data_IF_071750482068
#
_entry.id   IF_071750482068
#
_cell.length_a   1.000
_cell.length_b   1.000
_cell.length_c   1.000
_cell.angle_alpha   90.00
_cell.angle_beta   90.00
_cell.angle_gamma   90.00
#
_symmetry.space_group_name_H-M   'P 1'
#
loop_
_entity.id
_entity.type
_entity.pdbx_description
1 polymer ?
#
# COMPACT_ATOMS: atom_id res chain seq x y z
N UNK A 1 0.05 -19.72 8.21
CA UNK A 1 0.94 -18.42 8.15
C UNK A 1 1.14 -18.28 6.24
N UNK A 2 1.85 -19.22 6.00
CA UNK A 2 2.26 -18.46 4.45
C UNK A 2 0.93 -18.38 3.43
N UNK A 3 0.06 -19.15 3.20
CA UNK A 3 -1.21 -18.82 2.73
C UNK A 3 -2.29 -18.04 3.55
N UNK A 4 -1.96 -17.13 4.68
CA UNK A 4 -2.44 -16.39 5.05
C UNK A 4 -1.95 -15.19 4.67
N UNK A 5 -0.51 -14.62 4.21
CA UNK A 5 0.28 -13.90 4.36
C UNK A 5 -0.22 -13.81 2.54
N UNK A 6 -0.21 -14.83 1.74
CA UNK A 6 -0.86 -14.86 0.40
C UNK A 6 -2.06 -13.99 0.19
N UNK A 7 -3.28 -14.42 0.77
CA UNK A 7 -4.39 -13.68 1.04
C UNK A 7 -4.16 -12.41 1.41
N UNK A 8 -3.76 -12.14 2.24
CA UNK A 8 -3.57 -10.58 2.75
C UNK A 8 -3.19 -9.97 1.57
N UNK A 9 -1.73 -10.13 1.02
CA UNK A 9 -1.15 -9.69 0.10
C UNK A 9 -2.69 -9.21 -1.37
N UNK A 10 -3.13 -10.21 -1.43
CA UNK A 10 -4.32 -10.56 -2.50
C UNK A 10 -5.21 -9.32 -2.21
N UNK A 11 -5.92 -9.04 -0.83
CA UNK A 11 -6.75 -8.56 -0.52
C UNK A 11 -6.03 -6.81 -0.46
N UNK A 12 -5.36 -6.78 -0.24
CA UNK A 12 -4.44 -5.48 -0.34
C UNK A 12 -3.81 -5.34 -1.55
N UNK A 13 -3.68 -5.80 -2.13
CA UNK A 13 -3.63 -5.36 -3.46
C UNK A 13 -5.17 -4.80 -4.47
N UNK A 14 -6.00 -6.15 -4.35
CA UNK A 14 -7.28 -5.86 -4.89
C UNK A 14 -7.84 -4.15 -4.02
N UNK A 15 -7.90 -4.01 -2.50
CA UNK A 15 -8.08 -2.90 -2.08
C UNK A 15 -7.31 -1.61 -2.79
N UNK A 16 -6.04 -1.40 -3.36
CA UNK A 16 -5.54 -0.40 -3.79
C UNK A 16 -5.99 -0.22 -5.18
N UNK A 17 -6.05 -0.81 -5.90
CA UNK A 17 -6.10 -1.42 -7.17
C UNK A 17 -7.96 -0.84 -7.46
N UNK A 18 -8.50 -1.32 -6.47
CA UNK A 18 -10.25 -0.58 -6.56
C UNK A 18 -9.82 0.30 -5.90
N UNK A 19 -9.40 1.06 -5.19
CA UNK A 19 -9.62 2.15 -4.42
C UNK A 19 -9.55 3.67 -5.50
N UNK A 20 -7.94 2.97 -5.94
CA UNK A 20 -7.51 4.07 -7.14
C UNK A 20 -8.79 4.14 -8.38
N UNK A 21 -9.27 2.87 -8.82
CA UNK A 21 -10.00 2.65 -9.77
C UNK A 21 -11.33 4.02 -9.33
N UNK A 22 -12.04 3.67 -8.27
CA UNK A 22 -12.94 4.78 -7.86
C UNK A 22 -12.58 5.99 -7.79
N UNK A 23 -11.52 6.08 -7.31
CA UNK A 23 -10.47 7.73 -7.20
C UNK A 23 -10.73 8.19 -8.28
N UNK A 24 -10.53 7.46 -10.03
CA UNK A 24 -10.55 7.84 -11.01
C UNK A 24 -11.43 8.23 -11.68
N UNK A 25 -12.84 7.32 -11.22
CA UNK A 25 -13.97 7.45 -11.43
C UNK A 25 -14.48 8.59 -11.61
N UNK A 26 -14.25 9.25 -10.05
CA UNK A 26 -14.70 11.09 -9.22
C UNK A 26 -13.98 12.00 -10.44
N UNK A 27 -12.62 11.76 -10.59
CA UNK A 27 -12.28 12.96 -11.56
C UNK A 27 -11.00 12.29 -12.40
N UNK A 28 -11.99 12.89 -13.96
CA UNK A 28 -11.74 12.24 -15.08
C UNK A 28 -10.40 13.17 -15.93
N UNK A 29 -10.74 14.10 -14.90
CA UNK A 29 -9.49 15.29 -16.06
C UNK A 29 -8.85 16.43 -15.46
N UNK A 30 -8.09 16.12 -14.20
CA UNK A 30 -7.38 17.06 -13.36
C UNK A 30 -6.32 16.91 -12.16
N UNK A 31 -6.24 15.68 -12.29
CA UNK A 31 -4.85 15.42 -11.47
C UNK A 31 -4.18 14.43 -11.48
N UNK A 32 -2.70 14.57 -12.24
CA UNK A 32 -1.72 13.89 -12.24
C UNK A 32 -1.50 12.73 -11.01
N UNK A 33 -1.98 12.00 -10.92
CA UNK A 33 -2.45 11.04 -9.67
C UNK A 33 -1.61 10.09 -9.38
N UNK A 34 -0.97 9.86 -8.50
CA UNK A 34 0.26 8.47 -8.02
C UNK A 34 -0.41 7.01 -8.98
N UNK A 35 0.74 7.08 -9.67
CA UNK A 35 0.66 5.45 -10.23
C UNK A 35 1.28 4.43 -9.32
N UNK A 36 1.70 5.15 -8.16
CA UNK A 36 2.39 4.20 -7.33
C UNK A 36 1.60 2.95 -6.26
N UNK A 37 0.26 3.63 -6.13
CA UNK A 37 -0.38 2.94 -5.42
C UNK A 37 -1.06 1.90 -6.45
N UNK A 38 -1.48 2.18 -7.69
CA UNK A 38 -1.24 1.18 -9.06
C UNK A 38 -0.42 -0.12 -8.68
N UNK A 39 0.76 0.79 -8.69
CA UNK A 39 1.80 -0.03 -8.78
C UNK A 39 2.21 -1.29 -7.85
N UNK A 40 1.98 -0.81 -6.52
CA UNK A 40 1.85 -1.37 -5.12
C UNK A 40 1.15 -2.58 -5.08
N UNK A 41 -0.16 -2.08 -5.56
CA UNK A 41 -1.34 -2.77 -5.74
C UNK A 41 -1.43 -4.10 -6.85
N UNK A 42 -0.49 -3.72 -7.91
CA UNK A 42 -0.95 -4.96 -8.51
C UNK A 42 0.33 -5.65 -8.58
N UNK A 43 1.57 -5.21 -7.81
CA UNK A 43 2.66 -6.14 -7.61
C UNK A 43 2.48 -7.11 -6.34
N UNK A 44 1.40 -6.75 -5.41
CA UNK A 44 0.52 -7.63 -3.76
C UNK A 44 -0.19 -8.74 -4.62
N UNK A 45 -1.06 -8.49 -5.33
CA UNK A 45 -2.08 -8.95 -6.26
C UNK A 45 -0.95 -10.28 -7.29
N UNK A 46 -0.15 -9.91 -7.79
CA UNK A 46 0.83 -10.90 -8.76
C UNK A 46 1.88 -11.80 -7.70
N UNK A 47 2.23 -11.13 -6.46
CA UNK A 47 2.46 -11.96 -5.64
C UNK A 47 1.57 -12.68 -5.09
N UNK A 48 0.31 -12.50 -4.37
CA UNK A 48 -0.40 -13.25 -4.27
C UNK A 48 -1.21 -14.41 -5.57
N UNK A 49 -0.59 -14.61 -6.51
CA UNK A 49 -1.62 -15.09 -7.62
C UNK A 49 -0.14 -16.05 -7.89
N UNK A 50 0.84 -15.53 -7.95
CA UNK A 50 2.21 -16.64 -8.36
C UNK A 50 2.29 -17.54 -7.02
N UNK A 51 1.61 -17.24 -5.54
CA UNK A 51 1.56 -18.07 -4.48
C UNK A 51 3.02 -18.27 -4.10
N UNK A 52 3.09 -19.80 -4.36
CA UNK A 52 4.36 -20.53 -3.95
C UNK A 52 5.43 -20.36 -4.76
N UNK A 53 5.01 -19.70 -6.10
CA UNK A 53 6.02 -19.72 -6.98
C UNK A 53 7.23 -18.37 -6.70
N UNK A 54 6.46 -17.76 -6.00
CA UNK A 54 7.26 -16.32 -5.40
C UNK A 54 8.01 -16.23 -4.67
N UNK A 55 9.59 -16.16 -4.38
CA UNK A 55 10.51 -16.00 -3.55
C UNK A 55 10.13 -15.64 -2.38
N UNK A 56 11.02 -16.00 -0.78
CA UNK A 56 10.72 -15.03 0.07
C UNK A 56 11.11 -13.59 -0.08
N UNK A 57 12.07 -13.17 -0.81
CA UNK A 57 13.07 -12.32 -0.94
C UNK A 57 12.08 -11.09 -2.32
N UNK A 58 10.83 -12.13 -3.00
CA UNK A 58 9.68 -10.87 -3.78
C UNK A 58 8.84 -10.52 -3.48
N UNK A 59 8.38 -11.31 -2.33
CA UNK A 59 7.36 -10.87 -1.40
C UNK A 59 8.19 -9.76 -0.24
N UNK A 60 9.39 -10.05 -0.14
CA UNK A 60 10.01 -8.66 1.24
C UNK A 60 10.15 -7.12 0.06
N UNK A 61 10.22 -7.59 -1.27
CA UNK A 61 10.08 -6.80 -1.95
C UNK A 61 9.13 -5.97 -2.28
N UNK A 62 8.02 -6.43 -2.73
CA UNK A 62 6.78 -6.19 -3.07
C UNK A 62 6.01 -5.27 -1.95
N UNK A 63 6.08 -6.10 -0.42
CA UNK A 63 5.67 -5.46 0.89
C UNK A 63 6.17 -4.24 1.22
N UNK A 64 7.84 -3.94 0.99
CA UNK A 64 8.47 -3.02 1.11
C UNK A 64 8.06 -2.05 0.05
N UNK A 65 8.16 -2.06 -0.79
CA UNK A 65 7.27 -1.24 -2.39
C UNK A 65 6.26 -0.82 -1.43
N UNK A 66 4.95 -1.54 -1.24
CA UNK A 66 3.82 -1.38 -0.47
C UNK A 66 4.12 -0.46 0.36
N UNK A 67 4.98 -0.65 1.11
CA UNK A 67 5.20 0.29 2.92
C UNK A 67 5.95 1.66 2.60
N UNK A 68 6.92 1.75 1.13
CA UNK A 68 7.28 2.98 0.34
C UNK A 68 6.61 3.73 0.26
N UNK A 69 5.10 3.21 -0.30
CA UNK A 69 4.03 4.13 -1.23
C UNK A 69 3.34 5.05 0.51
N UNK A 70 2.92 3.37 1.03
CA UNK A 70 2.11 4.18 2.41
C UNK A 70 3.01 5.17 3.06
N UNK A 71 4.62 5.11 3.61
CA UNK A 71 5.59 6.36 3.81
C UNK A 71 5.09 7.58 3.11
N UNK A 72 5.02 7.76 2.17
CA UNK A 72 5.35 8.94 0.80
C UNK A 72 3.96 9.46 1.30
N UNK A 73 3.05 8.67 1.22
CA UNK A 73 1.73 9.32 1.08
C UNK A 73 1.45 9.71 2.31
N UNK A 74 1.83 9.21 3.44
CA UNK A 74 1.58 9.82 5.14
C UNK A 74 2.74 10.90 5.01
N UNK A 75 3.46 11.22 4.21
CA UNK A 75 4.71 12.09 4.72
C UNK A 75 3.83 13.64 3.85
N UNK A 76 3.22 13.37 2.67
CA UNK A 76 2.41 14.21 1.83
C UNK A 76 1.14 14.61 2.73
N UNK A 77 0.37 13.81 3.80
CA UNK A 77 -0.45 14.04 3.88
C UNK A 77 -0.52 14.78 5.45
N UNK A 78 0.58 14.45 6.50
CA UNK A 78 1.11 15.51 7.39
C UNK A 78 1.68 16.94 6.62
N UNK A 79 2.28 16.70 5.60
CA UNK A 79 2.47 18.03 5.55
C UNK A 79 1.52 19.00 4.97
N UNK A 80 0.77 18.08 4.27
CA UNK A 80 -0.29 19.22 4.39
C UNK A 80 -1.04 19.32 5.52
N UNK A 81 -1.38 18.83 6.19
CA UNK A 81 -2.11 18.73 7.76
C UNK A 81 -1.21 20.05 8.62
N UNK A 82 -0.23 19.72 8.70
CA UNK A 82 0.75 21.15 9.31
C UNK A 82 0.73 22.65 8.17
N UNK A 83 0.47 22.64 7.26
CA UNK A 83 0.65 23.32 5.87
C UNK A 83 -0.56 24.02 6.51
N UNK A 84 -1.36 23.07 6.14
CA UNK A 84 -3.15 23.75 6.20
C UNK A 84 -3.95 23.00 6.75
N UNK A 85 -4.33 23.35 8.18
CA UNK A 85 -5.52 22.71 9.11
C UNK A 85 -6.39 22.81 8.99
N UNK A 86 -7.23 23.04 7.58
CA UNK A 86 -8.61 22.93 6.84
C UNK A 86 -8.93 21.48 6.60
N UNK A 87 -7.93 21.03 6.24
CA UNK A 87 -8.42 19.53 5.87
C UNK A 87 -8.94 18.66 7.04
N UNK A 88 -10.40 18.25 6.80
CA UNK A 88 -10.98 17.81 8.46
C UNK A 88 -10.76 16.33 8.00
N UNK A 89 -10.89 15.42 9.07
CA UNK A 89 -9.92 14.19 9.76
C UNK A 89 -8.44 13.81 8.99
N UNK A 90 -7.90 15.19 8.80
CA UNK A 90 -6.34 14.70 8.49
C UNK A 90 -5.93 13.41 9.27
N UNK A 91 -5.63 13.38 10.85
CA UNK A 91 -5.28 12.72 11.85
C UNK A 91 -5.58 11.73 11.86
N UNK A 92 -6.97 11.35 11.42
CA UNK A 92 -7.20 10.00 11.20
C UNK A 92 -6.85 9.50 9.99
N UNK A 93 -6.78 9.64 8.72
CA UNK A 93 -6.17 9.43 7.31
C UNK A 93 -4.67 8.83 7.66
N UNK A 94 -4.26 9.83 8.38
CA UNK A 94 -2.87 9.34 9.00
C UNK A 94 -2.68 8.81 10.06
N UNK A 95 -3.30 8.43 10.42
CA UNK A 95 -3.49 6.80 11.67
C UNK A 95 -3.58 5.72 10.89
N UNK A 96 -4.91 5.75 10.10
CA UNK A 96 -4.61 4.46 8.69
C UNK A 96 -3.76 4.38 8.40
N UNK A 97 -3.12 5.49 7.53
CA UNK A 97 -1.96 5.17 6.83
C UNK A 97 -0.89 4.41 7.53
N UNK A 98 -0.61 4.92 9.04
CA UNK A 98 0.46 4.64 9.73
C UNK A 98 0.33 2.99 10.19
N UNK A 99 -0.97 3.08 10.32
CA UNK A 99 -1.29 1.31 10.74
C UNK A 99 -1.09 0.70 9.20
N UNK A 100 -1.54 1.04 8.09
CA UNK A 100 -0.81 0.51 6.84
C UNK A 100 0.70 0.16 6.08
N UNK A 101 0.83 1.35 7.04
CA UNK A 101 2.67 1.23 6.66
C UNK A 101 3.47 -0.18 7.76
N UNK A 102 2.67 0.17 9.21
CA UNK A 102 3.19 -0.98 10.00
C UNK A 102 2.68 -2.70 9.61
N UNK A 103 1.48 -2.38 9.03
CA UNK A 103 1.44 -3.99 8.72
C UNK A 103 2.24 -4.35 7.46
N UNK A 104 2.48 -3.51 6.25
CA UNK A 104 2.80 -3.66 5.50
C UNK A 104 4.44 -3.87 5.84
N UNK A 105 5.66 -2.76 6.47
CA UNK A 105 6.99 -3.54 7.50
C UNK A 105 6.95 -4.63 7.92
N UNK A 106 6.38 -5.22 8.77
CA UNK A 106 5.93 -6.21 9.50
C UNK A 106 5.74 -7.49 8.08
N UNK A 107 5.60 -7.30 7.43
CA UNK A 107 5.24 -8.48 6.10
C UNK A 107 6.53 -8.46 5.49
N UNK A 108 7.03 -7.51 5.35
CA UNK A 108 7.81 -7.27 4.54
C UNK A 108 9.47 -7.76 5.41
N UNK A 109 9.65 -7.50 6.72
CA UNK A 109 10.51 -8.56 7.73
C UNK A 109 10.14 -9.57 7.83
N UNK A 110 9.14 -10.33 8.10
CA UNK A 110 8.77 -11.69 7.82
C UNK A 110 8.99 -11.93 7.01
N UNK A 111 9.10 -11.66 5.92
CA UNK A 111 9.52 -12.71 4.42
C UNK A 111 11.14 -12.29 4.51
N UNK A 112 11.61 -11.39 4.90
CA UNK A 112 13.19 -11.13 4.54
C UNK A 112 13.55 -12.44 5.97
N UNK A 113 13.17 -12.43 6.62
CA UNK A 113 13.84 -13.35 7.81
C UNK A 113 13.41 -15.07 7.22
N UNK A 114 12.61 -15.34 6.30
CA UNK A 114 12.35 -16.62 5.80
C UNK A 114 13.75 -17.01 4.90
N UNK A 115 14.63 -16.66 4.61
CA UNK A 115 15.91 -17.32 3.68
C UNK A 115 16.31 -18.26 4.01
#
# INVERSE_FOLDING_TARGET
>A
MMRFMQVLAGLVGALLLAGEVARRGDSVLAQPKAWDDLLAGAVLLGLALAGARATPALHAAGWGLFSGVMLATLGVNLDAWIADAQKPRAGLYSGALALMLGIGAAAALWWARRR
#
